data_IF_229383561306
#
_entry.id   IF_229383561306
#
_cell.length_a   1.000
_cell.length_b   1.000
_cell.length_c   1.000
_cell.angle_alpha   90.00
_cell.angle_beta   90.00
_cell.angle_gamma   90.00
#
_symmetry.space_group_name_H-M   'P 1'
#
loop_
_entity.id
_entity.type
_entity.pdbx_description
1 polymer ?
#
# COMPACT_ATOMS: atom_id res chain seq x y z
N UNK A 1 27.11 21.00 -9.99
CA UNK A 1 26.38 20.38 -9.16
C UNK A 1 24.87 20.73 -8.33
N UNK A 2 23.49 21.61 -9.12
CA UNK A 2 22.85 22.57 -8.47
C UNK A 2 22.68 21.40 -7.26
N UNK A 3 22.35 22.58 -6.38
CA UNK A 3 22.14 21.44 -4.72
C UNK A 3 20.66 22.05 -4.43
N UNK A 4 19.88 22.10 -5.45
CA UNK A 4 19.00 22.95 -5.49
C UNK A 4 17.66 22.06 -5.08
N UNK A 5 17.55 21.05 -5.14
CA UNK A 5 16.63 20.17 -4.80
C UNK A 5 15.89 20.61 -2.97
N UNK A 6 16.43 20.84 -2.53
CA UNK A 6 16.37 21.18 -0.23
C UNK A 6 15.25 22.19 -0.64
N UNK A 7 15.61 22.96 -1.90
CA UNK A 7 14.47 24.14 -1.96
C UNK A 7 13.09 23.65 -2.45
N UNK A 8 12.58 22.54 -2.83
CA UNK A 8 11.56 22.08 -3.43
C UNK A 8 10.63 21.64 -2.37
N UNK A 9 9.33 22.27 -2.33
CA UNK A 9 8.76 22.09 -1.07
C UNK A 9 8.40 19.96 -1.64
N UNK A 10 8.39 19.64 -0.60
CA UNK A 10 7.98 18.04 -0.45
C UNK A 10 9.18 17.36 -0.95
N UNK A 11 10.35 17.58 -1.84
CA UNK A 11 11.53 16.78 -2.10
C UNK A 11 12.54 16.80 -1.24
N UNK A 12 13.01 15.72 -1.05
CA UNK A 12 14.62 15.61 -0.48
C UNK A 12 15.57 14.34 -1.01
N UNK A 13 16.54 15.11 -1.21
CA UNK A 13 17.67 14.30 -1.84
C UNK A 13 18.61 13.47 -0.66
N UNK A 14 19.15 12.68 -1.24
CA UNK A 14 20.33 12.25 -0.80
C UNK A 14 21.65 12.89 -0.45
N UNK A 15 22.28 13.44 0.51
CA UNK A 15 23.53 14.47 0.56
C UNK A 15 24.68 14.58 0.11
N UNK A 16 24.61 13.08 -0.47
CA UNK A 16 26.17 12.91 -0.93
C UNK A 16 26.15 12.67 -2.52
N UNK A 17 24.86 12.11 -3.06
CA UNK A 17 24.91 11.88 -4.56
C UNK A 17 24.09 13.04 -5.35
N UNK A 18 23.39 13.19 -4.45
CA UNK A 18 22.04 14.76 -4.63
C UNK A 18 20.71 14.08 -5.60
N UNK A 19 20.64 12.49 -5.41
CA UNK A 19 19.44 12.24 -6.49
C UNK A 19 18.63 12.46 -5.48
N UNK A 20 17.42 12.67 -5.77
CA UNK A 20 15.90 12.62 -4.91
C UNK A 20 15.64 10.97 -4.54
N UNK A 21 15.46 11.42 -2.82
CA UNK A 21 15.09 10.13 -2.19
C UNK A 21 13.90 10.15 -1.60
N UNK A 22 13.04 11.33 -1.62
CA UNK A 22 11.82 11.38 -0.86
C UNK A 22 11.27 12.72 -1.97
N UNK A 23 9.85 12.39 -2.33
CA UNK A 23 8.89 12.92 -3.13
C UNK A 23 7.63 12.70 -2.37
N UNK A 24 7.14 13.73 -1.46
CA UNK A 24 5.80 14.04 -0.46
C UNK A 24 5.26 15.06 -0.93
N UNK A 25 3.93 15.19 -2.27
CA UNK A 25 3.26 15.45 -2.53
C UNK A 25 1.90 15.73 -2.24
N UNK A 26 1.85 14.98 -0.92
CA UNK A 26 0.60 14.83 -0.25
C UNK A 26 -0.17 15.96 -0.15
N UNK A 27 -1.36 15.65 -0.97
CA UNK A 27 -2.80 17.35 -0.09
C UNK A 27 -1.68 18.65 -1.00
N UNK A 28 -1.33 18.46 -2.30
CA UNK A 28 -0.56 19.09 -2.90
C UNK A 28 -1.63 19.70 -3.85
N UNK A 29 -2.90 19.77 -4.45
CA UNK A 29 -3.81 20.10 -4.92
C UNK A 29 -3.52 19.55 -6.80
N UNK A 30 -2.20 18.78 -6.99
CA UNK A 30 -2.22 18.09 -8.00
C UNK A 30 -3.24 17.67 -8.92
N UNK A 31 -3.43 18.18 -9.88
CA UNK A 31 -4.31 17.57 -11.26
C UNK A 31 -3.77 17.34 -12.33
N UNK A 32 -4.02 16.24 -12.91
CA UNK A 32 -3.89 15.30 -14.46
C UNK A 32 -3.13 14.06 -14.18
N UNK A 33 -2.63 13.67 -14.99
CA UNK A 33 -2.05 11.85 -15.03
C UNK A 33 -0.91 11.60 -15.12
N UNK A 34 -1.05 10.82 -14.16
CA UNK A 34 0.76 10.08 -14.34
C UNK A 34 1.07 9.34 -15.59
N UNK A 35 1.43 9.90 -16.98
CA UNK A 35 2.08 8.97 -17.99
C UNK A 35 2.89 8.06 -18.12
N UNK A 36 3.03 6.73 -18.33
CA UNK A 36 3.95 5.90 -17.97
C UNK A 36 5.51 6.57 -18.97
N UNK A 37 5.42 7.75 -19.73
CA UNK A 37 6.47 8.16 -19.88
C UNK A 37 6.75 9.26 -18.81
N UNK A 38 6.60 9.80 -17.91
CA UNK A 38 6.44 9.99 -16.64
C UNK A 38 8.21 10.16 -16.50
N UNK A 39 8.90 11.37 -15.99
CA UNK A 39 10.36 11.24 -15.84
C UNK A 39 10.08 10.62 -13.73
N UNK A 40 9.23 10.53 -13.46
CA UNK A 40 8.92 10.05 -12.19
C UNK A 40 9.40 8.71 -12.35
N UNK A 41 9.44 7.55 -13.17
CA UNK A 41 9.78 6.80 -13.54
C UNK A 41 11.42 6.80 -13.31
N UNK A 42 12.11 8.17 -13.08
CA UNK A 42 13.74 7.87 -13.63
C UNK A 42 14.27 8.07 -12.25
N UNK A 43 13.19 8.50 -11.35
CA UNK A 43 13.79 8.62 -10.17
C UNK A 43 14.10 7.42 -9.31
N UNK A 44 15.04 6.33 -9.57
CA UNK A 44 14.94 5.04 -9.47
C UNK A 44 15.54 4.74 -7.73
N UNK A 45 16.27 5.69 -6.99
CA UNK A 45 16.60 5.65 -5.69
C UNK A 45 15.81 6.07 -4.85
N UNK A 46 14.58 6.66 -4.92
CA UNK A 46 13.18 7.24 -4.12
C UNK A 46 12.96 5.86 -3.36
N UNK A 47 12.73 6.56 -2.30
CA UNK A 47 12.97 5.49 -0.71
C UNK A 47 11.50 5.73 -0.61
N UNK A 48 10.77 7.07 -0.74
CA UNK A 48 9.15 7.62 -0.20
C UNK A 48 8.94 8.23 -1.35
N UNK A 49 7.53 7.64 -1.43
CA UNK A 49 6.38 8.71 -2.73
C UNK A 49 5.47 8.43 -2.18
N UNK A 50 5.14 10.26 -1.59
CA UNK A 50 3.38 10.31 -1.81
C UNK A 50 2.76 11.09 -2.85
N UNK A 51 2.07 10.66 -3.37
CA UNK A 51 1.01 11.40 -4.05
C UNK A 51 -0.36 11.34 -3.63
N UNK A 52 -0.90 11.38 -2.16
CA UNK A 52 -1.95 10.73 -1.72
C UNK A 52 -3.03 12.52 -1.48
N UNK A 53 -4.20 12.41 -1.29
CA UNK A 53 -5.01 13.83 -1.34
C UNK A 53 -4.91 14.23 -2.71
N UNK A 54 -4.79 13.93 -4.16
CA UNK A 54 -4.49 14.54 -5.32
C UNK A 54 -5.55 14.37 -5.89
N UNK A 55 -6.08 15.03 -7.30
CA UNK A 55 -6.85 14.92 -8.42
C UNK A 55 -6.74 14.10 -9.42
N UNK A 56 -5.80 13.05 -9.82
CA UNK A 56 -4.97 12.24 -10.38
C UNK A 56 -5.82 11.51 -11.23
N UNK A 57 -7.23 11.73 -11.95
CA UNK A 57 -8.65 11.18 -11.99
C UNK A 57 -8.62 10.22 -13.20
N UNK A 58 -7.50 10.57 -14.30
CA UNK A 58 -6.93 9.67 -15.59
C UNK A 58 -5.76 8.89 -15.48
N UNK A 59 -4.92 9.19 -14.26
CA UNK A 59 -4.10 7.80 -14.08
C UNK A 59 -4.44 6.90 -13.84
N UNK A 60 -3.82 6.00 -13.79
CA UNK A 60 -3.61 4.39 -13.62
C UNK A 60 -2.43 4.07 -12.52
N UNK A 61 -2.07 2.93 -12.01
CA UNK A 61 -1.04 2.47 -11.49
C UNK A 61 -0.47 1.66 -12.41
N UNK A 62 0.64 2.78 -13.17
CA UNK A 62 1.83 1.70 -14.34
C UNK A 62 2.89 0.82 -13.55
N UNK A 63 2.57 -0.32 -14.14
CA UNK A 63 3.60 -1.51 -13.91
C UNK A 63 5.29 -0.81 -13.34
N UNK A 64 5.21 0.39 -14.35
CA UNK A 64 6.77 0.90 -13.83
C UNK A 64 6.69 1.02 -12.63
N UNK A 65 5.95 1.17 -11.61
CA UNK A 65 5.99 1.54 -10.28
C UNK A 65 6.84 0.53 -9.30
N UNK A 66 6.64 -1.06 -9.92
CA UNK A 66 7.62 -2.12 -9.86
C UNK A 66 9.11 -1.72 -9.76
N UNK A 67 9.65 -0.97 -10.48
CA UNK A 67 11.21 -0.12 -10.95
C UNK A 67 11.70 0.50 -9.55
N UNK A 68 10.84 0.77 -8.40
CA UNK A 68 11.33 1.82 -7.48
C UNK A 68 12.08 0.65 -6.64
N UNK A 69 12.66 -0.23 -6.60
CA UNK A 69 13.63 -1.59 -5.85
C UNK A 69 14.09 -0.97 -4.95
N UNK A 70 14.24 0.61 -4.48
CA UNK A 70 14.70 1.26 -2.81
C UNK A 70 13.13 1.44 -2.58
N UNK A 71 12.29 1.63 -2.91
CA UNK A 71 10.84 2.09 -2.30
C UNK A 71 10.76 1.37 -0.91
N UNK A 72 10.18 2.64 -0.07
CA UNK A 72 9.91 1.80 1.66
C UNK A 72 8.47 2.16 1.76
N UNK A 73 8.02 3.27 1.51
CA UNK A 73 6.90 3.87 1.54
C UNK A 73 6.19 3.98 0.05
N UNK A 74 5.05 4.18 -0.06
CA UNK A 74 4.40 3.94 -1.70
C UNK A 74 2.80 4.67 -0.91
N UNK A 75 2.51 6.06 -0.58
CA UNK A 75 1.47 6.70 -0.28
C UNK A 75 0.42 7.40 -1.62
N UNK A 76 -0.10 6.68 -2.53
CA UNK A 76 -1.25 7.22 -3.14
C UNK A 76 -3.21 6.97 -3.08
N UNK A 77 -3.11 6.96 -1.56
CA UNK A 77 -4.81 6.97 -1.13
C UNK A 77 -5.51 8.15 -1.70
N UNK A 78 -6.63 8.45 -2.04
CA UNK A 78 -7.49 9.44 -1.82
C UNK A 78 -6.81 10.58 -3.15
N UNK A 79 -6.73 9.85 -3.88
CA UNK A 79 -6.11 10.85 -5.52
C UNK A 79 -6.82 10.53 -6.62
N UNK A 80 -8.34 10.01 -6.62
CA UNK A 80 -9.08 9.27 -7.90
C UNK A 80 -8.42 8.34 -8.80
N UNK A 81 -7.76 7.47 -8.43
CA UNK A 81 -7.21 6.91 -9.30
C UNK A 81 -7.97 5.51 -9.72
N UNK A 82 -7.60 4.94 -10.84
CA UNK A 82 -9.09 4.08 -11.24
C UNK A 82 -7.44 2.85 -12.52
N UNK A 83 -8.42 1.82 -12.49
CA UNK A 83 -8.10 0.52 -13.40
C UNK A 83 -7.56 -0.56 -12.17
N UNK A 84 -6.80 -1.09 -12.91
CA UNK A 84 -6.67 -2.75 -11.86
C UNK A 84 -5.03 -2.16 -11.63
N UNK A 85 -5.22 -2.72 -10.11
CA UNK A 85 -3.39 -2.42 -9.32
C UNK A 85 -2.61 -2.93 -10.08
N UNK A 86 -1.51 -3.00 -11.13
CA UNK A 86 -0.59 -3.98 -11.58
C UNK A 86 -0.07 -4.56 -10.69
N UNK A 87 0.58 -6.09 -10.98
CA UNK A 87 0.86 -7.33 -9.80
C UNK A 87 2.33 -6.70 -10.28
N UNK A 88 3.14 -5.70 -10.66
CA UNK A 88 4.32 -5.39 -10.49
C UNK A 88 4.51 -4.56 -9.18
N UNK A 89 3.54 -4.02 -9.06
CA UNK A 89 3.78 -3.56 -7.10
C UNK A 89 4.36 -4.44 -6.09
N UNK A 90 4.12 -6.13 -6.59
CA UNK A 90 4.73 -6.78 -5.74
C UNK A 90 6.46 -6.90 -5.38
N UNK A 91 6.62 -6.45 -6.70
CA UNK A 91 8.18 -6.14 -6.90
C UNK A 91 9.25 -5.36 -6.19
N UNK A 92 8.05 -4.54 -5.81
CA UNK A 92 8.45 -3.63 -4.17
C UNK A 92 9.12 -4.59 -3.16
N UNK A 93 10.00 -5.34 -3.18
CA UNK A 93 10.84 -6.05 -2.37
C UNK A 93 10.94 -5.21 -0.87
N UNK A 94 11.72 -4.11 -0.13
CA UNK A 94 11.71 -3.46 0.45
C UNK A 94 10.50 -2.50 0.97
N UNK A 95 9.23 -2.55 0.07
CA UNK A 95 8.14 -2.30 0.49
C UNK A 95 7.80 -2.26 2.23
N UNK A 96 7.60 -1.15 3.03
CA UNK A 96 7.16 -1.08 4.07
C UNK A 96 5.41 -0.07 4.71
N UNK A 97 5.40 0.64 4.07
CA UNK A 97 4.04 0.85 3.57
C UNK A 97 3.39 1.54 2.48
N UNK A 98 2.21 0.42 2.29
CA UNK A 98 1.29 0.95 1.13
C UNK A 98 -0.25 1.61 1.49
N UNK A 99 -0.52 2.41 1.09
CA UNK A 99 -1.69 3.28 1.05
C UNK A 99 -1.99 3.55 0.19
N UNK A 100 -3.14 2.93 -0.97
CA UNK A 100 -3.87 2.93 -1.92
C UNK A 100 -5.82 3.27 -1.75
N UNK A 101 -6.02 3.55 -0.10
CA UNK A 101 -7.26 3.52 0.52
C UNK A 101 -7.84 4.47 -0.31
N UNK A 102 -8.91 4.87 -0.67
CA UNK A 102 -10.23 5.93 -1.09
C UNK A 102 -9.97 5.94 -2.50
N UNK A 103 -9.47 5.30 -3.54
CA UNK A 103 -9.56 5.03 -4.39
C UNK A 103 -10.74 3.95 -5.59
N UNK A 104 -11.86 4.49 -5.44
CA UNK A 104 -13.00 3.52 -5.32
C UNK A 104 -13.44 2.59 -7.13
N UNK A 105 -12.28 2.92 -7.97
CA UNK A 105 -12.33 3.07 -9.12
C UNK A 105 -10.99 2.12 -9.29
N UNK A 106 -9.97 1.77 -8.69
CA UNK A 106 -9.15 0.73 -8.40
C UNK A 106 -9.75 -0.56 -8.46
N UNK A 107 -8.63 -1.34 -8.96
CA UNK A 107 -9.98 -3.00 -9.16
C UNK A 107 -8.46 -3.91 -8.71
N UNK A 108 -8.11 -5.25 -7.61
CA UNK A 108 -7.34 -5.71 -7.75
C UNK A 108 -7.85 -6.93 -7.85
N UNK A 109 -7.14 -7.77 -9.03
CA UNK A 109 -7.61 -9.40 -9.35
C UNK A 109 -7.22 -10.37 -7.84
N UNK A 110 -7.76 -10.94 -7.99
CA UNK A 110 -7.60 -12.18 -7.00
C UNK A 110 -6.20 -12.79 -6.82
N UNK A 111 -5.84 -13.28 -7.59
CA UNK A 111 -4.72 -13.06 -8.34
C UNK A 111 -3.20 -12.78 -7.48
N UNK A 112 -3.70 -11.19 -7.80
CA UNK A 112 -2.81 -9.98 -7.87
C UNK A 112 -2.28 -9.72 -6.16
N UNK A 113 -3.96 -9.71 -5.68
CA UNK A 113 -3.79 -9.52 -4.56
C UNK A 113 -3.16 -10.45 -3.48
N UNK A 114 -3.49 -11.91 -3.48
CA UNK A 114 -2.70 -13.20 -3.25
C UNK A 114 -0.85 -12.75 -3.51
N UNK A 115 -0.82 -12.62 -4.51
CA UNK A 115 0.69 -12.34 -5.26
C UNK A 115 1.23 -10.94 -3.87
N UNK A 116 0.82 -9.83 -3.86
CA UNK A 116 1.12 -8.76 -3.54
C UNK A 116 1.07 -8.50 -1.85
N UNK A 117 0.21 -9.69 -1.23
CA UNK A 117 0.11 -10.03 0.51
C UNK A 117 1.88 -10.86 0.85
N UNK A 118 2.09 -11.67 -0.33
CA UNK A 118 3.04 -13.02 -0.37
C UNK A 118 4.57 -12.50 -0.32
N UNK A 119 4.25 -11.84 -1.12
CA UNK A 119 5.99 -11.00 -1.77
C UNK A 119 6.38 -9.68 -1.28
N UNK A 120 5.61 -8.90 -0.67
CA UNK A 120 6.04 -8.15 0.48
C UNK A 120 6.28 -8.55 1.60
N UNK A 121 7.49 -9.34 1.78
CA UNK A 121 8.15 -9.71 2.86
C UNK A 121 8.06 -8.93 4.02
N UNK A 122 8.91 -7.61 3.64
CA UNK A 122 9.07 -6.14 4.52
C UNK A 122 8.29 -5.30 4.84
N UNK A 123 6.38 -5.83 4.54
CA UNK A 123 5.25 -5.30 5.16
C UNK A 123 5.09 -4.59 6.07
N UNK A 124 5.22 -4.15 7.02
CA UNK A 124 4.32 -2.91 7.68
C UNK A 124 2.81 -2.54 8.37
N UNK A 125 2.58 -1.76 6.74
CA UNK A 125 1.44 -0.81 7.23
C UNK A 125 0.70 -1.17 5.95
N UNK A 126 -0.41 -2.06 5.56
CA UNK A 126 -1.01 -2.06 4.43
C UNK A 126 -2.62 -1.44 4.41
N UNK A 127 -3.05 -0.26 3.82
CA UNK A 127 -4.52 0.35 3.84
C UNK A 127 -4.77 0.03 1.90
N UNK A 128 -5.88 -1.18 2.08
CA UNK A 128 -6.76 -1.01 0.23
C UNK A 128 -8.00 -0.79 0.67
N UNK A 129 -8.17 0.34 1.86
CA UNK A 129 -9.75 0.26 2.20
C UNK A 129 -10.79 1.25 0.79
N UNK A 130 -11.82 0.86 0.60
CA UNK A 130 -12.26 1.20 -0.19
C UNK A 130 -11.80 1.10 -2.10
N UNK A 131 -11.06 0.35 -1.96
CA UNK A 131 -10.69 -0.28 -3.25
C UNK A 131 -11.80 -1.18 -3.46
N UNK A 132 -11.66 -1.96 -4.58
CA UNK A 132 -12.71 -2.81 -5.25
C UNK A 132 -11.64 -4.26 -5.41
N UNK A 133 -11.80 -5.15 -4.45
CA UNK A 133 -11.46 -6.47 -3.90
C UNK A 133 -12.25 -7.38 -4.10
N UNK A 134 -12.85 -8.04 -4.57
CA UNK A 134 -13.60 -9.40 -4.52
C UNK A 134 -12.55 -10.40 -4.30
N UNK A 135 -11.97 -11.22 -3.26
CA UNK A 135 -11.19 -12.16 -2.66
C UNK A 135 -11.59 -12.53 -1.30
N UNK A 136 -10.99 -14.08 -1.56
CA UNK A 136 -10.42 -13.83 0.25
C UNK A 136 -9.16 -13.53 0.72
N UNK A 137 -9.19 -13.64 1.98
CA UNK A 137 -7.68 -12.89 2.37
C UNK A 137 -7.59 -14.86 2.73
N UNK A 138 -6.17 -14.44 2.31
CA UNK A 138 -4.74 -15.00 1.67
C UNK A 138 -3.84 -15.51 2.88
N UNK A 139 -3.64 -16.48 3.72
CA UNK A 139 -2.23 -17.26 4.37
C UNK A 139 -1.06 -16.47 3.56
N UNK A 140 -0.29 -16.07 4.54
CA UNK A 140 1.25 -15.33 4.90
C UNK A 140 1.09 -13.46 4.13
N UNK A 141 1.18 -13.27 5.33
CA UNK A 141 1.08 -11.94 5.81
C UNK A 141 2.34 -12.33 5.76
N UNK A 142 3.25 -10.51 5.93
CA UNK A 142 4.64 -10.38 6.12
C UNK A 142 4.59 -10.71 7.59
N UNK A 143 5.34 -11.31 8.64
CA UNK A 143 5.60 -11.01 10.30
C UNK A 143 5.66 -9.72 10.99
N UNK A 144 6.52 -8.97 10.07
CA UNK A 144 6.59 -7.42 10.58
C UNK A 144 5.04 -6.93 10.25
N UNK A 145 4.15 -7.25 10.01
CA UNK A 145 2.61 -6.49 9.74
C UNK A 145 2.27 -6.00 11.18
N UNK A 146 1.63 -5.21 11.11
CA UNK A 146 1.39 -4.15 12.28
C UNK A 146 0.38 -3.34 12.23
N UNK A 147 0.02 -2.85 10.49
CA UNK A 147 -1.30 -2.32 10.43
C UNK A 147 -2.04 -2.95 9.03
N UNK A 148 -3.21 -3.56 9.53
CA UNK A 148 -3.65 -3.79 8.38
C UNK A 148 -5.51 -3.38 8.39
N UNK A 149 -5.30 -2.58 7.32
CA UNK A 149 -7.05 -2.01 6.78
C UNK A 149 -7.74 -2.39 5.67
N UNK A 150 -8.71 -2.96 5.48
CA UNK A 150 -8.95 -3.74 4.58
C UNK A 150 -10.81 -3.62 4.33
N UNK A 151 -11.05 -1.97 4.90
CA UNK A 151 -12.65 -1.95 4.71
C UNK A 151 -13.26 -1.69 3.53
N UNK A 152 -14.57 -2.33 3.69
CA UNK A 152 -15.16 -2.08 2.43
C UNK A 152 -14.69 -2.71 0.75
N UNK A 153 -13.93 -3.68 0.89
CA UNK A 153 -13.34 -4.55 -0.30
C UNK A 153 -13.94 -5.53 -1.13
N UNK A 154 -15.47 -5.44 -0.50
CA UNK A 154 -16.13 -7.02 -0.69
C UNK A 154 -15.49 -8.18 -1.02
N UNK A 155 -14.42 -8.40 -0.05
CA UNK A 155 -14.34 -9.49 0.68
C UNK A 155 -15.44 -10.52 1.13
N UNK A 156 -14.71 -11.75 0.62
CA UNK A 156 -15.72 -12.84 1.17
C UNK A 156 -14.86 -14.31 1.99
N UNK A 157 -15.68 -15.20 1.98
CA UNK A 157 -15.20 -16.31 2.78
C UNK A 157 -15.14 -16.26 4.39
N UNK A 158 -14.07 -17.09 4.94
CA UNK A 158 -13.68 -16.80 6.34
C UNK A 158 -12.36 -15.93 6.43
N UNK A 159 -12.15 -15.25 7.87
CA UNK A 159 -11.24 -14.55 7.92
C UNK A 159 -10.26 -16.21 8.69
N UNK A 160 -8.96 -15.97 8.10
CA UNK A 160 -8.17 -17.26 8.54
C UNK A 160 -7.18 -16.88 10.12
N UNK A 161 -7.08 -18.01 10.50
CA UNK A 161 -6.77 -17.91 12.49
C UNK A 161 -5.77 -17.50 12.24
N UNK A 162 -4.67 -17.55 11.23
CA UNK A 162 -3.15 -16.90 11.32
C UNK A 162 -2.94 -15.56 11.59
N UNK A 163 -4.30 -14.83 10.96
CA UNK A 163 -4.05 -13.36 11.05
C UNK A 163 -4.06 -12.70 13.07
N UNK A 164 -4.61 -13.45 13.02
CA UNK A 164 -4.37 -12.93 14.87
C UNK A 164 -3.67 -13.54 15.32
N UNK A 165 -2.42 -14.71 14.76
CA UNK A 165 -0.96 -14.84 15.86
C UNK A 165 -0.33 -13.94 14.59
N UNK A 166 -0.09 -13.34 13.96
CA UNK A 166 1.01 -12.35 13.62
C UNK A 166 1.12 -11.45 14.81
N UNK A 167 2.94 -11.85 14.64
CA UNK A 167 3.58 -11.53 16.40
C UNK A 167 3.63 -9.75 16.82
N UNK A 168 3.28 -8.99 15.42
CA UNK A 168 3.11 -7.40 15.61
C UNK A 168 2.13 -6.65 15.22
N UNK A 169 0.84 -7.65 14.88
CA UNK A 169 -0.20 -6.86 14.59
C UNK A 169 -0.85 -6.34 15.65
N UNK A 170 -1.17 -5.15 15.19
CA UNK A 170 -1.54 -3.86 16.29
C UNK A 170 -3.39 -3.62 15.77
N UNK A 171 -2.98 -3.16 14.53
CA UNK A 171 -4.27 -2.66 14.25
C UNK A 171 -5.05 -3.81 12.71
N UNK A 172 -6.16 -4.27 13.14
CA UNK A 172 -7.04 -5.20 12.09
C UNK A 172 -8.34 -4.51 11.74
N UNK A 173 -8.61 -3.90 10.35
CA UNK A 173 -10.02 -3.40 10.25
C UNK A 173 -10.46 -3.68 9.12
N UNK A 174 -11.70 -4.91 8.98
CA UNK A 174 -12.03 -5.41 8.00
C UNK A 174 -13.88 -5.19 8.25
N UNK A 175 -14.15 -4.29 8.89
CA UNK A 175 -15.49 -3.75 8.79
C UNK A 175 -16.18 -3.57 7.34
N UNK A 176 -17.47 -3.37 6.76
CA UNK A 176 -18.00 -3.43 5.67
C UNK A 176 -17.77 -4.69 5.20
N UNK A 177 -17.37 -5.39 4.98
CA UNK A 177 -17.31 -6.73 4.03
C UNK A 177 -18.54 -7.79 4.61
N UNK A 178 -19.16 -7.61 4.18
CA UNK A 178 -20.74 -8.18 4.62
C UNK A 178 -20.56 -9.77 4.16
N UNK A 179 -19.54 -10.18 3.34
CA UNK A 179 -19.30 -11.76 2.71
C UNK A 179 -18.58 -12.52 3.90
N UNK A 180 -18.01 -11.45 4.01
CA UNK A 180 -16.86 -11.68 5.16
C UNK A 180 -17.19 -12.56 6.38
N UNK A 181 -17.18 -13.83 6.60
CA UNK A 181 -17.33 -14.87 8.41
C UNK A 181 -16.02 -14.89 8.94
N UNK A 182 -16.30 -14.88 10.00
CA UNK A 182 -14.86 -15.03 11.01
C UNK A 182 -15.48 -15.65 12.19
N UNK A 183 -14.49 -16.63 12.89
CA UNK A 183 -14.46 -16.90 14.04
C UNK A 183 -13.52 -16.23 15.38
N UNK A 184 -13.56 -16.30 16.44
CA UNK A 184 -12.27 -15.83 17.36
C UNK A 184 -11.59 -17.23 17.18
N UNK A 185 -10.33 -16.85 16.97
CA UNK A 185 -9.39 -18.00 17.16
C UNK A 185 -9.69 -19.06 18.79
N UNK A 186 -9.66 -20.49 18.69
CA UNK A 186 -10.06 -21.63 19.40
C UNK A 186 -8.58 -22.02 20.17
N UNK A 187 -7.29 -21.69 19.80
CA UNK A 187 -6.20 -21.81 20.70
C UNK A 187 -6.45 -20.38 21.38
N UNK A 188 -4.96 -20.89 22.43
CA UNK A 188 -4.94 -18.78 23.72
C UNK A 188 -4.82 -18.08 22.54
N UNK A 189 -5.12 -16.96 22.31
CA UNK A 189 -4.79 -15.72 21.80
C UNK A 189 -3.52 -15.53 22.32
N UNK A 190 -2.44 -16.04 21.64
CA UNK A 190 -1.17 -15.68 21.89
C UNK A 190 -0.32 -14.81 22.43
N UNK A 191 0.24 -14.93 24.04
CA UNK A 191 -0.16 -13.70 25.18
C UNK A 191 1.31 -12.32 24.67
N UNK A 192 1.37 -12.19 23.55
CA UNK A 192 1.55 -10.90 23.27
C UNK A 192 0.39 -10.10 22.54
N UNK A 193 -0.07 -9.10 23.79
CA UNK A 193 -1.08 -8.38 22.89
C UNK A 193 -1.09 -7.29 22.24
N UNK A 194 -0.26 -7.15 21.21
CA UNK A 194 -0.04 -6.27 20.43
C UNK A 194 -1.63 -5.60 19.42
N UNK A 195 -2.38 -6.57 19.68
CA UNK A 195 -3.56 -6.08 18.55
C UNK A 195 -3.96 -4.63 19.81
N UNK A 196 -4.51 -3.61 19.16
CA UNK A 196 -5.00 -2.35 20.16
C UNK A 196 -6.30 -2.77 19.67
N UNK A 197 -6.68 -2.21 18.19
CA UNK A 197 -7.63 -1.98 17.63
C UNK A 197 -8.34 -3.39 16.59
N UNK A 198 -9.30 -3.71 16.69
CA UNK A 198 -10.02 -4.70 15.69
C UNK A 198 -11.58 -3.95 15.35
N UNK A 199 -11.72 -3.67 14.61
CA UNK A 199 -13.03 -3.10 13.43
C UNK A 199 -13.24 -4.17 12.40
#
# INVERSE_FOLDING_TARGET
MSRDCGLWDGVICDEMSGHVIELDLGCSSLAGTIDSNSSLFQLSPIKRLNLSYNNLYSSKISPKFGRFSNLTHLDLSDSSLSSQIPYEISHLSKLQSLFLSGNSELRVLPRDFKMLLQNLTQLRELDLSHVNIFSTISLNFSSHLTTLMLEQLELHGMIPESIFHLPNLEELVLRNNDQLGGYFPTSKWNSSSSLKKLE
#
